data_IF_993708194777
#
_entry.id   IF_993708194777
#
_cell.length_a   1.000
_cell.length_b   1.000
_cell.length_c   1.000
_cell.angle_alpha   90.00
_cell.angle_beta   90.00
_cell.angle_gamma   90.00
#
_symmetry.space_group_name_H-M   'P 1'
#
loop_
_entity.id
_entity.type
_entity.pdbx_description
1 polymer ?
#
# COMPACT_ATOMS: atom_id res chain seq x y z
N UNK A 1 15.43 1.22 -18.75
CA UNK A 1 13.71 0.87 -17.78
C UNK A 1 14.36 0.55 -16.93
N UNK A 2 14.12 -0.01 -15.72
CA UNK A 2 14.40 -0.74 -14.38
C UNK A 2 13.53 -1.94 -15.06
N UNK A 3 13.89 -2.86 -15.52
CA UNK A 3 13.23 -4.76 -15.73
C UNK A 3 12.71 -5.26 -14.46
N UNK A 4 13.25 -5.28 -13.31
CA UNK A 4 13.08 -5.84 -12.34
C UNK A 4 11.73 -5.01 -11.90
N UNK A 5 11.65 -3.58 -11.74
CA UNK A 5 10.38 -3.02 -11.66
C UNK A 5 9.25 -3.01 -12.54
N UNK A 6 9.44 -3.23 -13.88
CA UNK A 6 8.20 -3.90 -14.56
C UNK A 6 7.75 -5.17 -14.71
N UNK A 7 8.81 -5.83 -14.25
CA UNK A 7 8.27 -7.29 -13.73
C UNK A 7 7.31 -7.27 -12.27
N UNK A 8 8.05 -6.57 -11.62
CA UNK A 8 7.42 -6.46 -9.99
C UNK A 8 5.87 -5.77 -10.44
N UNK A 9 5.55 -4.51 -10.96
CA UNK A 9 4.33 -4.14 -11.50
C UNK A 9 3.46 -4.91 -12.35
N UNK A 10 4.18 -5.83 -12.71
CA UNK A 10 3.07 -6.94 -13.36
C UNK A 10 2.46 -8.11 -12.68
N UNK A 11 3.56 -8.58 -11.48
CA UNK A 11 3.30 -9.37 -10.22
C UNK A 11 2.16 -8.29 -9.89
N UNK A 12 2.19 -7.37 -9.44
CA UNK A 12 1.42 -7.07 -8.21
C UNK A 12 0.03 -6.54 -9.17
N UNK A 13 -0.12 -6.55 -10.71
CA UNK A 13 -1.30 -6.05 -11.35
C UNK A 13 -2.25 -8.18 -11.41
N UNK A 14 -1.05 -8.67 -11.67
CA UNK A 14 -1.66 -10.12 -11.70
C UNK A 14 -2.09 -10.37 -10.37
N UNK A 15 -1.18 -10.28 -9.02
CA UNK A 15 -1.62 -10.57 -7.60
C UNK A 15 -2.92 -9.96 -6.93
N UNK A 16 -1.67 -8.83 -6.48
CA UNK A 16 -2.12 -7.97 -5.75
C UNK A 16 -3.49 -6.79 -5.55
N UNK A 17 -3.53 -6.57 -7.38
CA UNK A 17 -4.60 -5.69 -7.31
C UNK A 17 -5.94 -6.66 -7.54
N UNK A 18 -6.10 -7.87 -7.92
CA UNK A 18 -7.40 -8.72 -7.88
C UNK A 18 -7.44 -8.87 -6.45
N UNK A 19 -6.87 -9.38 -5.48
CA UNK A 19 -7.09 -9.68 -3.88
C UNK A 19 -7.83 -8.08 -3.72
N UNK A 20 -7.47 -7.09 -3.61
CA UNK A 20 -7.53 -5.55 -3.27
C UNK A 20 -9.10 -5.31 -4.51
N UNK A 21 -9.51 -5.82 -5.62
CA UNK A 21 -10.67 -5.56 -5.85
C UNK A 21 -11.76 -6.06 -5.35
N UNK A 22 -11.62 -7.59 -4.70
CA UNK A 22 -12.65 -8.43 -4.35
C UNK A 22 -12.81 -7.69 -3.23
N UNK A 23 -11.95 -7.01 -2.37
CA UNK A 23 -12.01 -6.19 -1.51
C UNK A 23 -12.97 -4.98 -1.28
N UNK A 24 -13.37 -4.56 -2.68
CA UNK A 24 -14.14 -3.53 -2.64
C UNK A 24 -13.10 -2.50 -3.47
N UNK A 25 -11.50 -2.38 -2.99
CA UNK A 25 -11.24 -1.40 -3.69
C UNK A 25 -11.13 -0.98 -4.84
N UNK A 26 -11.00 0.44 -5.46
CA UNK A 26 -11.12 1.00 -6.69
C UNK A 26 -9.88 2.08 -6.83
N UNK A 27 -9.38 2.09 -7.97
CA UNK A 27 -8.08 3.30 -7.65
C UNK A 27 -7.18 2.43 -9.28
N UNK A 28 -6.53 2.87 -8.96
CA UNK A 28 -4.97 2.62 -9.67
C UNK A 28 -3.55 2.47 -9.38
N UNK A 29 -2.73 1.58 -9.71
CA UNK A 29 -1.54 1.82 -9.15
C UNK A 29 -0.56 2.95 -8.99
N UNK A 30 -0.53 4.01 -8.49
CA UNK A 30 0.09 3.27 -7.29
C UNK A 30 -1.08 3.10 -6.10
N UNK A 31 -2.13 3.98 -6.05
CA UNK A 31 -3.12 4.44 -5.23
C UNK A 31 -4.58 3.67 -5.40
N UNK A 32 -5.01 3.05 -4.56
CA UNK A 32 -6.64 2.69 -3.64
C UNK A 32 -6.92 2.91 -3.13
N UNK A 33 -8.57 3.38 -3.05
CA UNK A 33 -9.13 3.49 -2.13
C UNK A 33 -10.46 2.87 -2.03
N UNK A 34 -11.55 2.28 -1.08
CA UNK A 34 -12.41 2.16 -0.69
C UNK A 34 -13.59 3.07 -0.16
N UNK A 35 -14.60 3.20 -0.23
CA UNK A 35 -15.57 3.69 0.87
C UNK A 35 -16.74 2.34 1.33
N UNK A 36 -16.73 3.01 2.82
CA UNK A 36 -17.58 2.14 3.60
C UNK A 36 -18.64 3.08 3.97
N UNK A 37 -19.87 2.73 4.79
CA UNK A 37 -20.93 3.59 5.47
C UNK A 37 -20.21 4.47 6.36
N UNK A 38 -19.02 4.03 6.66
CA UNK A 38 -18.43 4.27 7.77
C UNK A 38 -17.19 4.68 8.50
N UNK A 39 -16.27 4.71 7.03
CA UNK A 39 -14.83 5.39 6.76
C UNK A 39 -14.64 5.21 5.01
N UNK A 40 -13.81 6.04 4.96
CA UNK A 40 -13.14 5.49 3.74
C UNK A 40 -12.05 4.98 3.82
N UNK A 41 -11.11 4.03 3.10
CA UNK A 41 -9.68 3.12 3.38
C UNK A 41 -9.08 3.19 2.56
N UNK A 42 -7.70 3.82 2.04
CA UNK A 42 -6.95 3.75 1.27
C UNK A 42 -5.50 2.71 1.56
N UNK A 43 -5.21 2.53 -0.06
CA UNK A 43 -3.66 2.04 0.14
C UNK A 43 -2.96 2.34 -1.17
N UNK A 44 -1.60 2.50 -0.88
CA UNK A 44 -0.59 3.36 -1.63
C UNK A 44 0.35 2.56 -2.17
N UNK A 45 1.46 2.02 -2.57
CA UNK A 45 2.32 1.47 -3.03
C UNK A 45 3.58 2.55 -3.31
N UNK A 46 4.21 3.05 -2.95
CA UNK A 46 5.35 3.50 -2.79
C UNK A 46 6.96 2.83 -2.84
N UNK A 47 7.28 2.64 -3.75
CA UNK A 47 8.58 2.30 -4.96
C UNK A 47 9.90 3.45 -3.99
N UNK A 48 10.65 3.36 -3.94
CA UNK A 48 12.28 3.52 -3.95
C UNK A 48 12.69 4.18 -4.54
N UNK A 49 13.04 5.37 -4.39
CA UNK A 49 13.79 6.25 -5.79
C UNK A 49 14.56 5.31 -6.12
N UNK A 50 15.46 4.81 -5.80
CA UNK A 50 16.94 3.94 -5.98
C UNK A 50 16.04 2.88 -6.77
N UNK A 51 14.80 2.31 -6.77
CA UNK A 51 14.21 1.15 -7.53
C UNK A 51 14.63 0.01 -6.57
N UNK A 52 14.58 -1.40 -7.09
CA UNK A 52 14.83 -2.90 -6.01
C UNK A 52 14.44 -2.78 -5.11
N UNK A 53 12.99 -1.72 -4.47
CA UNK A 53 12.19 -2.19 -3.42
C UNK A 53 10.96 -0.90 -3.48
N UNK A 54 9.70 -1.30 -2.78
CA UNK A 54 8.80 -0.62 -2.37
C UNK A 54 8.19 -0.80 -1.04
N UNK A 55 7.32 0.07 -0.33
CA UNK A 55 6.37 -0.06 0.56
C UNK A 55 5.12 -0.26 0.68
N UNK A 56 3.82 -0.46 1.18
CA UNK A 56 2.59 -0.41 1.45
C UNK A 56 2.57 0.29 1.95
N UNK A 57 1.94 1.47 1.71
CA UNK A 57 0.80 2.52 3.14
C UNK A 57 -0.31 2.50 3.29
N UNK A 58 -1.04 2.36 4.37
CA UNK A 58 -2.49 2.19 4.44
C UNK A 58 -2.78 3.49 5.16
N UNK A 59 -3.87 4.23 4.97
CA UNK A 59 -4.69 5.45 5.54
C UNK A 59 -6.08 4.99 5.58
N UNK A 60 -6.57 5.72 6.50
CA UNK A 60 -8.51 5.92 6.64
C UNK A 60 -8.68 7.26 6.81
N UNK A 61 -9.69 7.90 6.66
CA UNK A 61 -10.97 9.27 7.59
C UNK A 61 -12.11 8.67 7.59
N UNK A 62 -13.15 9.40 7.94
CA UNK A 62 -14.27 9.53 7.86
C UNK A 62 -14.93 9.35 5.99
N UNK A 63 -15.86 9.13 5.57
CA UNK A 63 -16.40 8.75 4.67
C UNK A 63 -16.77 9.88 3.87
N UNK A 64 -16.93 11.22 4.11
CA UNK A 64 -16.96 12.62 3.84
C UNK A 64 -15.29 13.37 3.48
N UNK A 65 -13.65 12.34 3.61
CA UNK A 65 -13.07 12.92 3.67
C UNK A 65 -12.55 13.70 5.00
N UNK A 66 -11.04 14.13 5.00
CA UNK A 66 -10.34 14.36 6.37
C UNK A 66 -11.15 15.71 6.72
N UNK A 67 -11.37 16.05 8.11
CA UNK A 67 -11.97 17.07 8.69
C UNK A 67 -11.22 18.52 8.63
N UNK A 68 -9.60 17.91 8.43
CA UNK A 68 -8.59 18.49 8.42
C UNK A 68 -7.63 18.56 7.57
N UNK A 69 -6.29 18.69 7.62
CA UNK A 69 -5.28 19.00 7.02
C UNK A 69 -5.34 19.00 5.23
N UNK A 70 -3.71 18.82 4.36
CA UNK A 70 -4.10 19.10 2.96
C UNK A 70 -4.52 18.27 2.70
N UNK A 71 -6.34 17.05 3.00
CA UNK A 71 -6.61 16.37 1.80
C UNK A 71 -8.14 16.93 2.25
N UNK A 72 -7.97 17.78 3.21
CA UNK A 72 -9.61 18.60 3.19
C UNK A 72 -10.19 19.34 2.03
N UNK A 73 -11.72 18.75 1.78
CA UNK A 73 -12.70 19.39 0.51
C UNK A 73 -12.17 18.62 -0.38
N UNK A 74 -11.27 17.56 -0.65
CA UNK A 74 -10.80 16.65 -1.80
C UNK A 74 -11.92 15.21 -2.11
N UNK A 75 -12.51 15.72 -3.12
CA UNK A 75 -13.27 13.82 -3.06
C UNK A 75 -12.47 12.92 -2.98
N UNK A 76 -12.96 11.56 -1.79
CA UNK A 76 -11.85 10.69 -1.04
C UNK A 76 -11.18 9.89 -3.03
N UNK A 77 -11.75 9.89 -4.14
CA UNK A 77 -11.08 9.92 -5.47
C UNK A 77 -9.98 9.88 -5.99
N UNK A 78 -9.81 11.41 -5.10
CA UNK A 78 -8.13 12.07 -5.27
C UNK A 78 -7.26 11.93 -4.20
N UNK A 79 -8.02 11.71 -2.75
CA UNK A 79 -7.33 11.51 -1.91
C UNK A 79 -6.29 9.95 -2.05
N UNK A 80 -5.15 9.84 -1.15
CA UNK A 80 -4.41 9.12 -1.11
C UNK A 80 -3.17 9.06 0.42
N UNK A 81 -2.53 7.55 0.61
CA UNK A 81 -1.71 7.85 1.77
C UNK A 81 -0.77 8.89 2.27
N UNK A 82 0.00 9.93 1.28
CA UNK A 82 0.33 11.36 1.67
C UNK A 82 -0.33 12.36 2.33
N UNK A 83 -1.51 12.16 2.17
CA UNK A 83 -2.18 13.31 2.33
C UNK A 83 -2.51 13.05 4.22
N UNK A 84 -2.23 12.10 4.77
CA UNK A 84 -2.47 11.59 6.04
C UNK A 84 -1.28 11.72 6.92
N UNK A 85 -0.09 11.84 6.71
CA UNK A 85 0.82 12.55 7.68
C UNK A 85 1.01 11.41 8.18
N UNK A 86 0.99 11.72 9.76
CA UNK A 86 1.47 10.55 10.93
C UNK A 86 -0.07 9.71 11.10
N UNK A 87 -0.82 9.50 10.25
CA UNK A 87 -2.57 8.67 10.16
C UNK A 87 -1.74 8.17 9.44
N UNK A 88 -1.17 7.82 9.04
CA UNK A 88 -0.83 6.16 7.70
C UNK A 88 -0.34 5.57 8.64
N UNK A 89 -0.24 4.06 8.10
CA UNK A 89 1.13 3.52 8.66
C UNK A 89 1.82 2.41 7.45
N UNK A 90 2.52 2.00 7.67
CA UNK A 90 2.86 0.55 6.51
C UNK A 90 3.25 -0.68 7.23
N UNK A 91 2.75 -1.42 6.29
CA UNK A 91 2.24 -3.00 6.39
C UNK A 91 4.07 -3.75 6.55
N UNK A 92 3.93 -4.69 7.61
CA UNK A 92 5.39 -5.08 7.66
C UNK A 92 4.98 -6.28 7.41
N UNK A 93 6.70 -7.48 7.49
CA UNK A 93 6.01 -8.93 7.42
C UNK A 93 6.61 -9.37 8.65
N UNK A 94 7.21 -8.72 9.41
CA UNK A 94 8.02 -8.97 10.71
C UNK A 94 7.31 -7.83 11.58
N UNK A 95 6.93 -9.04 12.88
CA UNK A 95 5.87 -8.17 13.70
C UNK A 95 6.92 -7.37 14.50
N UNK A 96 7.85 -7.58 15.23
CA UNK A 96 9.28 -6.33 15.49
C UNK A 96 10.09 -5.67 15.09
N UNK A 97 9.80 -5.59 13.77
CA UNK A 97 10.09 -4.29 13.15
C UNK A 97 9.19 -2.86 13.60
N UNK A 98 10.27 -2.04 13.78
CA UNK A 98 8.99 -0.72 13.77
C UNK A 98 8.48 -0.23 12.82
N UNK A 99 7.39 0.13 12.68
CA UNK A 99 6.59 0.58 11.58
C UNK A 99 7.32 1.63 11.30
N UNK A 100 7.98 1.61 9.76
CA UNK A 100 8.69 2.61 9.05
C UNK A 100 9.73 1.51 8.24
N UNK A 101 10.24 0.94 8.65
CA UNK A 101 11.87 0.58 8.52
C UNK A 101 11.70 -1.09 7.14
N UNK A 102 10.81 -1.75 7.21
CA UNK A 102 10.89 -2.85 5.96
C UNK A 102 10.32 -2.37 4.82
N UNK A 103 11.37 -2.23 3.87
CA UNK A 103 10.99 -2.89 2.23
C UNK A 103 10.31 -3.52 1.75
N UNK A 104 10.01 -3.97 1.04
CA UNK A 104 9.28 -5.12 0.19
C UNK A 104 10.73 -5.11 -1.07
N UNK A 105 11.53 -6.06 -0.99
CA UNK A 105 12.61 -6.01 -1.94
C UNK A 105 12.46 -7.24 -3.00
N UNK A 106 12.61 -6.38 -4.16
CA UNK A 106 12.21 -7.80 -5.30
C UNK A 106 13.30 -7.48 -6.32
N UNK A 107 14.72 -6.61 -6.26
CA UNK A 107 15.65 -6.44 -6.97
C UNK A 107 16.88 -5.79 -6.64
N UNK A 108 17.85 -5.24 -6.91
CA UNK A 108 19.03 -4.73 -6.61
C UNK A 108 18.39 -2.94 -6.95
N UNK A 109 19.12 -2.55 -6.02
CA UNK A 109 19.18 -0.54 -6.12
C UNK A 109 19.81 -0.14 -7.25
N UNK A 110 19.40 0.91 -7.97
CA UNK A 110 20.50 1.46 -8.59
C UNK A 110 22.08 1.78 -8.75
N UNK A 111 22.07 1.86 -7.24
CA UNK A 111 23.86 2.17 -6.31
C UNK A 111 24.15 0.51 -6.57
N UNK A 112 23.59 -0.39 -6.52
CA UNK A 112 24.07 -1.88 -5.97
C UNK A 112 24.39 -2.72 -7.42
N UNK A 113 25.07 -3.51 -7.46
CA UNK A 113 25.83 -4.07 -8.85
C UNK A 113 24.42 -4.67 -9.13
N UNK A 114 24.26 -4.65 -10.87
CA UNK A 114 23.88 -4.92 -11.70
C UNK A 114 22.91 -6.77 -11.14
N UNK A 115 21.53 -7.18 -11.32
CA UNK A 115 21.34 -8.36 -10.53
C UNK A 115 20.54 -8.87 -11.67
N UNK A 116 20.63 -10.38 -12.38
CA UNK A 116 19.51 -11.04 -13.57
C UNK A 116 18.38 -10.48 -13.34
N UNK A 117 17.41 -10.25 -14.06
CA UNK A 117 16.21 -10.74 -13.85
C UNK A 117 15.72 -11.86 -13.40
N UNK A 118 14.90 -11.85 -12.40
CA UNK A 118 14.49 -13.23 -11.82
C UNK A 118 13.17 -13.81 -12.26
N UNK A 119 12.79 -14.92 -12.42
CA UNK A 119 11.93 -15.72 -13.03
C UNK A 119 10.50 -15.03 -12.77
N UNK A 120 9.63 -14.93 -13.39
CA UNK A 120 8.34 -14.34 -12.75
C UNK A 120 7.59 -14.71 -11.45
N UNK A 121 7.69 -15.37 -10.93
CA UNK A 121 7.40 -16.87 -9.61
C UNK A 121 8.40 -15.80 -8.63
N UNK A 122 9.75 -15.37 -8.72
CA UNK A 122 9.90 -14.27 -7.82
C UNK A 122 9.22 -13.39 -7.40
N UNK A 123 8.80 -12.14 -8.15
CA UNK A 123 8.33 -11.43 -8.09
C UNK A 123 6.83 -11.35 -7.46
N UNK A 124 5.89 -12.51 -7.98
CA UNK A 124 4.88 -12.96 -8.05
C UNK A 124 4.51 -13.48 -6.23
N UNK A 125 5.80 -14.12 -6.19
CA UNK A 125 5.79 -14.82 -4.65
C UNK A 125 5.92 -13.01 -3.36
N UNK A 126 6.75 -11.88 -4.22
CA UNK A 126 6.55 -11.27 -3.58
C UNK A 126 5.53 -10.17 -3.10
N UNK A 127 4.54 -10.30 -4.78
CA UNK A 127 3.56 -9.71 -4.33
C UNK A 127 2.47 -10.38 -3.76
N UNK A 128 2.28 -11.82 -3.44
CA UNK A 128 1.24 -12.75 -2.68
C UNK A 128 1.85 -12.51 -1.40
N UNK A 129 3.01 -11.91 -1.25
CA UNK A 129 3.32 -11.92 0.57
C UNK A 129 2.56 -10.97 1.26
N UNK A 130 2.40 -9.78 0.51
CA UNK A 130 1.17 -8.73 0.93
C UNK A 130 -0.06 -9.55 1.28
N UNK A 131 -0.58 -10.04 0.53
CA UNK A 131 -2.00 -10.78 1.16
C UNK A 131 -2.53 -10.88 2.39
N UNK A 132 -1.59 -11.18 2.74
CA UNK A 132 -1.56 -12.02 4.57
C UNK A 132 -1.95 -10.36 5.12
N UNK A 133 -1.04 -9.74 4.63
CA UNK A 133 -1.18 -8.24 5.37
C UNK A 133 -2.13 -7.47 5.44
N UNK A 134 -3.19 -7.54 4.37
CA UNK A 134 -4.13 -7.15 3.93
C UNK A 134 -5.18 -7.36 5.43
N UNK A 135 -5.35 -8.73 5.36
CA UNK A 135 -6.17 -9.23 6.75
C UNK A 135 -5.71 -8.98 7.61
N UNK A 136 -4.43 -9.14 8.55
CA UNK A 136 -3.80 -9.38 9.58
C UNK A 136 -3.85 -8.08 10.31
N UNK A 137 -3.05 -7.04 9.09
CA UNK A 137 -2.58 -5.96 9.68
C UNK A 137 -3.68 -4.28 9.18
N UNK A 138 -4.25 -5.05 7.34
CA UNK A 138 -4.99 -3.38 7.44
C UNK A 138 -6.23 -2.96 7.50
N UNK A 139 -6.71 -4.45 7.74
CA UNK A 139 -8.28 -4.67 8.41
C UNK A 139 -8.14 -4.11 9.46
N UNK A 140 -7.31 -4.91 10.33
CA UNK A 140 -7.09 -4.76 12.07
C UNK A 140 -6.97 -3.23 12.32
N UNK A 141 -6.56 -2.85 11.65
CA UNK A 141 -5.89 -1.20 11.66
C UNK A 141 -7.26 -0.25 11.81
N UNK A 142 -7.72 -0.38 10.29
CA UNK A 142 -8.97 0.23 9.51
C UNK A 142 -10.14 0.05 10.61
N UNK A 143 -10.09 -1.26 11.26
CA UNK A 143 -11.67 -1.46 12.08
C UNK A 143 -11.18 -0.39 13.32
N UNK A 144 -9.82 -0.63 14.18
CA UNK A 144 -9.51 0.53 14.97
C UNK A 144 -9.80 1.83 15.04
N UNK A 145 -9.44 2.18 13.59
CA UNK A 145 -10.21 3.79 13.25
C UNK A 145 -11.07 4.22 13.66
N UNK A 146 -12.13 2.90 13.65
CA UNK A 146 -13.74 3.62 13.70
C UNK A 146 -14.39 4.15 15.14
N UNK A 147 -13.61 4.02 15.72
CA UNK A 147 -13.77 4.16 17.37
C UNK A 147 -13.55 5.74 17.65
N UNK A 148 -12.38 6.26 17.28
CA UNK A 148 -11.79 7.61 17.24
C UNK A 148 -12.45 8.80 17.10
N UNK A 149 -13.85 8.53 16.20
CA UNK A 149 -14.38 9.71 15.80
C UNK A 149 -15.98 10.02 16.25
N UNK A 150 -16.36 8.95 17.45
CA UNK A 150 -17.63 9.67 18.18
C UNK A 150 -17.44 9.89 19.79
N UNK A 151 -16.31 10.93 19.63
CA UNK A 151 -15.91 11.59 21.25
C UNK A 151 -15.71 13.21 20.76
#
# INVERSE_FOLDING_TARGET
>A
MNDHKQHMLTALKAVFIPALRQRGFKGSLPHFYRNTPARADFVSIQFYSAGGSFVVEIACCPPDGPAAGPGKGLPISRLNTTYFGTGRIRLTQEADKQAGEQWFSFGPRSYEPDQPIQPPAHYEAVAASLLPLLDTQAENWWASHQESHAR
#
